data_IF_806362872945
#
_entry.id   IF_806362872945
#
_cell.length_a   1.000
_cell.length_b   1.000
_cell.length_c   1.000
_cell.angle_alpha   90.00
_cell.angle_beta   90.00
_cell.angle_gamma   90.00
#
_symmetry.space_group_name_H-M   'P 1'
#
loop_
_entity.id
_entity.type
_entity.pdbx_description
1 polymer ?
#
# COMPACT_ATOMS: atom_id res chain seq x y z
N UNK A 1 1.07 -4.24 -25.32
CA UNK A 1 0.39 -5.03 -24.39
C UNK A 1 1.07 -5.12 -22.99
N UNK A 2 1.06 -4.54 -21.90
CA UNK A 2 1.82 -4.99 -21.08
C UNK A 2 1.60 -6.10 -20.35
N UNK A 3 2.04 -7.36 -20.25
CA UNK A 3 2.05 -8.65 -19.85
C UNK A 3 2.14 -8.79 -18.23
N UNK A 4 0.69 -8.22 -17.64
CA UNK A 4 1.03 -8.64 -15.85
C UNK A 4 1.33 -10.13 -15.65
N UNK A 5 1.64 -10.08 -14.49
CA UNK A 5 2.01 -11.66 -14.20
C UNK A 5 0.52 -12.23 -13.57
N UNK A 6 -0.35 -11.18 -13.50
CA UNK A 6 -1.98 -11.85 -12.99
C UNK A 6 -2.90 -10.90 -13.30
N UNK A 7 -4.15 -11.57 -13.18
CA UNK A 7 -5.43 -10.74 -13.63
C UNK A 7 -5.86 -9.67 -13.13
N UNK A 8 -6.44 -8.47 -14.05
CA UNK A 8 -6.82 -7.15 -13.39
C UNK A 8 -8.33 -7.87 -12.92
N UNK A 9 -8.44 -8.38 -11.80
CA UNK A 9 -9.83 -9.48 -11.12
C UNK A 9 -9.35 -9.64 -10.32
N UNK A 10 -10.22 -10.22 -9.22
CA UNK A 10 -9.99 -10.03 -7.33
C UNK A 10 -8.98 -9.24 -7.00
N UNK A 11 -8.42 -9.94 -5.92
CA UNK A 11 -7.24 -9.18 -4.99
C UNK A 11 -6.69 -9.94 -5.40
N UNK A 12 -5.53 -9.40 -5.48
CA UNK A 12 -4.19 -9.44 -5.49
C UNK A 12 -2.74 -8.46 -4.96
N UNK A 13 -2.40 -9.67 -4.05
CA UNK A 13 -1.39 -8.95 -2.96
C UNK A 13 0.04 -9.01 -3.73
N UNK A 14 0.94 -8.19 -3.48
CA UNK A 14 2.23 -7.96 -4.07
C UNK A 14 3.14 -7.54 -2.68
N UNK A 15 4.14 -8.73 -2.53
CA UNK A 15 5.31 -8.75 -1.81
C UNK A 15 6.69 -8.63 -1.98
N UNK A 16 7.39 -8.25 -1.04
CA UNK A 16 8.92 -8.07 -1.62
C UNK A 16 9.73 -6.94 -0.97
N UNK A 17 10.75 -6.89 -0.63
CA UNK A 17 11.94 -5.91 -0.50
C UNK A 17 11.49 -4.46 -1.12
N UNK A 18 12.08 -3.35 -0.40
CA UNK A 18 12.43 -2.28 -0.79
C UNK A 18 12.46 -2.21 -2.63
N UNK A 19 12.17 -1.30 -3.63
CA UNK A 19 12.67 -1.06 -4.98
C UNK A 19 12.67 -2.51 -5.44
N UNK A 20 12.17 -3.15 -5.15
CA UNK A 20 11.81 -4.30 -5.81
C UNK A 20 10.70 -4.45 -7.45
N UNK A 21 10.31 -3.48 -7.16
CA UNK A 21 9.41 -2.86 -8.51
C UNK A 21 7.79 -3.25 -7.64
N UNK A 22 7.61 -3.51 -6.98
CA UNK A 22 6.03 -3.35 -6.11
C UNK A 22 5.13 -2.25 -6.80
N UNK A 23 5.55 -0.93 -6.34
CA UNK A 23 4.96 0.12 -6.96
C UNK A 23 4.95 0.39 -8.48
N UNK A 24 5.97 -0.05 -9.57
CA UNK A 24 5.46 -0.07 -10.81
C UNK A 24 4.74 -1.39 -11.25
N UNK A 25 4.75 -2.11 -10.36
CA UNK A 25 3.86 -3.40 -11.16
C UNK A 25 2.65 -2.72 -11.23
N UNK A 26 1.75 -2.14 -9.63
CA UNK A 26 0.97 -2.13 -9.09
C UNK A 26 0.75 -0.82 -9.96
N UNK A 27 1.30 0.41 -10.87
CA UNK A 27 1.17 1.25 -11.69
C UNK A 27 0.70 0.63 -12.92
N UNK A 28 1.54 -0.43 -13.75
CA UNK A 28 0.91 -1.28 -14.62
C UNK A 28 -0.50 -1.42 -14.75
N UNK A 29 -0.85 -2.03 -13.66
CA UNK A 29 -1.79 -2.92 -13.40
C UNK A 29 -3.30 -1.49 -13.36
N UNK A 30 -3.08 -0.29 -12.81
CA UNK A 30 -3.63 0.71 -13.00
C UNK A 30 -3.76 0.89 -14.23
N UNK A 31 -2.85 1.41 -15.13
CA UNK A 31 -3.16 1.55 -16.84
C UNK A 31 -3.57 0.57 -17.16
N UNK A 32 -3.43 -0.96 -17.07
CA UNK A 32 -4.17 -1.66 -17.88
C UNK A 32 -5.42 -1.93 -17.33
N UNK A 33 -6.00 -1.52 -16.11
CA UNK A 33 -7.41 -1.76 -15.59
C UNK A 33 -8.03 -0.40 -16.27
N UNK A 34 -7.35 0.84 -16.24
CA UNK A 34 -8.08 2.23 -16.79
C UNK A 34 -8.15 2.37 -18.37
N UNK A 35 -7.02 1.62 -19.10
CA UNK A 35 -7.17 1.16 -20.56
C UNK A 35 -8.42 0.28 -21.29
N UNK A 36 -8.95 -0.77 -20.01
CA UNK A 36 -9.74 -1.56 -20.06
C UNK A 36 -11.13 -1.35 -20.02
N UNK A 37 -11.06 -0.27 -18.74
CA UNK A 37 -12.38 0.06 -18.49
C UNK A 37 -13.24 1.59 -17.90
N UNK A 38 -11.79 2.20 -18.34
CA UNK A 38 -11.65 3.67 -18.03
C UNK A 38 -11.57 4.07 -16.40
N UNK A 39 -11.46 5.49 -16.24
CA UNK A 39 -11.06 5.70 -14.88
C UNK A 39 -11.49 6.32 -14.14
N UNK A 40 -13.24 6.48 -14.55
CA UNK A 40 -14.87 5.98 -13.34
C UNK A 40 -14.30 5.10 -12.32
N UNK A 41 -14.74 5.31 -11.51
CA UNK A 41 -14.84 4.44 -10.48
C UNK A 41 -13.93 3.63 -9.89
N UNK A 42 -13.07 4.34 -10.19
CA UNK A 42 -11.30 3.74 -9.48
C UNK A 42 -10.77 4.75 -8.31
N UNK A 43 -10.66 3.88 -7.52
CA UNK A 43 -9.25 4.63 -5.94
C UNK A 43 -8.06 4.59 -6.38
N UNK A 44 -7.38 5.17 -5.99
CA UNK A 44 -5.91 5.03 -5.75
C UNK A 44 -5.62 5.56 -3.87
N UNK A 45 -5.17 4.85 -3.25
CA UNK A 45 -4.60 4.55 -1.60
C UNK A 45 -3.23 4.75 -1.56
N UNK A 46 -2.81 5.85 -1.56
CA UNK A 46 -1.13 6.25 -1.22
C UNK A 46 -0.83 6.21 0.04
N UNK A 47 -0.05 5.34 0.88
CA UNK A 47 0.40 5.23 2.02
C UNK A 47 2.14 5.61 2.03
N UNK A 48 2.77 4.89 1.09
CA UNK A 48 3.70 5.14 0.64
C UNK A 48 4.58 6.32 1.66
N UNK A 49 5.35 6.45 2.45
CA UNK A 49 5.95 7.66 2.70
C UNK A 49 7.47 8.17 1.77
N UNK A 50 7.97 9.50 1.46
CA UNK A 50 8.87 9.75 0.26
C UNK A 50 9.66 9.89 1.69
N UNK A 51 10.66 9.25 1.70
CA UNK A 51 12.03 9.65 2.79
C UNK A 51 13.31 9.67 1.58
N UNK A 52 13.99 10.91 1.38
CA UNK A 52 15.64 10.02 1.06
C UNK A 52 16.50 10.12 2.16
N UNK A 53 16.87 9.45 1.82
CA UNK A 53 18.53 8.48 3.01
C UNK A 53 19.68 8.35 1.80
N UNK A 54 20.80 9.50 2.05
CA UNK A 54 22.06 8.41 1.55
C UNK A 54 21.84 8.93 -0.09
N UNK A 55 20.87 9.81 -0.22
CA UNK A 55 20.51 10.07 -1.88
C UNK A 55 19.94 9.36 -2.26
N UNK A 56 19.29 8.06 -1.82
CA UNK A 56 18.01 7.38 -2.25
C UNK A 56 16.39 7.96 -1.96
N UNK A 57 15.83 7.41 -2.57
CA UNK A 57 14.08 7.96 -2.07
C UNK A 57 13.82 6.65 -1.86
N UNK A 58 13.49 6.47 -0.36
CA UNK A 58 13.04 5.18 0.12
C UNK A 58 11.32 4.92 0.51
N UNK A 59 10.62 4.43 -0.28
CA UNK A 59 9.07 4.31 -0.73
C UNK A 59 9.02 4.92 -2.21
N UNK A 60 7.98 5.80 -2.59
CA UNK A 60 7.76 6.06 -3.10
C UNK A 60 6.53 6.28 -4.16
N UNK A 61 5.36 7.00 -4.58
CA UNK A 61 4.19 7.06 -4.81
C UNK A 61 4.25 6.83 -6.36
N UNK A 62 3.17 6.32 -6.19
CA UNK A 62 2.31 5.44 -8.12
C UNK A 62 2.41 6.60 -8.94
N UNK A 63 2.42 8.02 -8.61
CA UNK A 63 2.01 8.86 -9.21
C UNK A 63 4.22 9.26 -10.01
N UNK A 64 4.96 8.75 -9.40
CA UNK A 64 6.56 8.81 -10.25
C UNK A 64 6.51 7.52 -11.22
N UNK A 65 5.51 6.58 -11.38
CA UNK A 65 5.57 5.58 -12.55
C UNK A 65 4.57 5.81 -13.18
N UNK A 66 3.20 6.67 -13.28
CA UNK A 66 2.27 6.68 -14.18
C UNK A 66 1.59 7.48 -13.79
N UNK A 67 0.70 8.27 -15.07
CA UNK A 67 0.02 9.40 -14.19
C UNK A 67 -1.58 9.14 -13.69
N UNK A 68 -2.08 9.30 -12.12
CA UNK A 68 -3.37 9.32 -11.86
C UNK A 68 -4.02 10.01 -12.70
N UNK A 69 -5.20 9.33 -13.45
CA UNK A 69 -6.37 10.14 -14.14
C UNK A 69 -7.20 10.97 -13.19
N UNK A 70 -7.44 12.35 -13.90
CA UNK A 70 -8.42 13.25 -12.88
C UNK A 70 -9.65 12.87 -12.58
N UNK A 71 -10.53 11.38 -13.04
CA UNK A 71 -11.59 11.17 -12.95
C UNK A 71 -11.28 10.14 -11.50
N UNK A 72 -9.95 9.81 -11.45
CA UNK A 72 -10.05 8.73 -10.16
C UNK A 72 -10.10 9.25 -9.04
N UNK A 73 -10.08 8.85 -8.13
CA UNK A 73 -10.17 9.22 -6.74
C UNK A 73 -9.09 9.00 -6.22
N UNK A 74 -7.86 9.75 -5.70
CA UNK A 74 -6.38 9.71 -5.51
C UNK A 74 -6.02 10.34 -4.02
N UNK A 75 -6.39 9.42 -2.93
CA UNK A 75 -6.31 9.72 -1.75
C UNK A 75 -4.96 9.32 -1.16
N UNK A 76 -4.24 10.37 -0.45
CA UNK A 76 -2.57 10.19 0.04
C UNK A 76 -2.41 10.59 1.04
N UNK A 77 -1.82 9.99 1.90
CA UNK A 77 -1.50 10.52 3.13
C UNK A 77 0.07 11.25 3.10
N UNK A 78 0.46 11.84 4.22
CA UNK A 78 1.47 12.64 4.11
C UNK A 78 2.18 11.46 5.54
N UNK A 79 2.85 10.58 4.79
CA UNK A 79 3.47 9.61 6.01
C UNK A 79 5.02 9.13 6.36
N UNK A 80 4.53 8.78 7.26
CA UNK A 80 6.24 8.83 7.82
C UNK A 80 6.63 7.22 7.82
N UNK A 81 7.79 7.24 7.46
CA UNK A 81 9.19 5.78 7.57
C UNK A 81 9.37 5.62 8.98
N UNK A 82 8.82 4.61 9.75
CA UNK A 82 8.51 5.06 11.46
C UNK A 82 10.02 4.16 11.89
N UNK A 83 10.67 3.18 11.32
CA UNK A 83 12.23 2.67 11.19
C UNK A 83 12.64 3.48 10.71
N UNK A 84 12.81 4.35 10.08
CA UNK A 84 14.05 5.13 9.32
C UNK A 84 14.09 6.89 9.99
N UNK A 85 13.27 7.22 10.42
CA UNK A 85 12.88 8.24 10.91
C UNK A 85 13.02 8.27 12.35
N UNK A 86 12.04 7.18 13.20
CA UNK A 86 12.23 6.91 14.56
C UNK A 86 13.99 6.80 15.18
N UNK A 87 14.38 7.73 16.25
CA UNK A 87 15.57 7.14 16.81
C UNK A 87 15.43 5.94 17.63
N UNK A 88 14.00 5.83 18.95
CA UNK A 88 13.79 4.93 19.35
C UNK A 88 12.91 4.15 18.98
N UNK A 89 12.79 2.65 19.63
CA UNK A 89 11.23 2.28 19.18
C UNK A 89 10.06 3.24 19.93
N UNK A 90 9.77 3.93 20.70
CA UNK A 90 9.09 4.69 21.42
C UNK A 90 8.63 6.20 20.34
N UNK A 91 9.65 6.39 19.32
CA UNK A 91 9.49 7.16 18.51
C UNK A 91 8.68 6.69 17.27
N UNK A 92 9.83 5.39 16.83
CA UNK A 92 9.00 4.52 15.42
C UNK A 92 7.50 4.58 15.89
N UNK A 93 7.06 3.75 17.47
CA UNK A 93 5.45 3.43 17.47
C UNK A 93 4.65 4.84 17.54
N UNK A 94 5.00 5.78 18.01
CA UNK A 94 4.50 6.83 17.88
C UNK A 94 4.33 7.55 16.42
N UNK A 95 5.26 7.41 15.32
CA UNK A 95 5.12 7.57 13.91
C UNK A 95 3.97 6.72 13.31
N UNK A 96 3.97 5.86 13.47
CA UNK A 96 2.96 4.31 12.79
C UNK A 96 1.91 4.97 13.32
N UNK A 97 1.66 5.40 14.53
CA UNK A 97 0.34 5.59 15.26
C UNK A 97 -0.20 7.15 14.26
N UNK A 98 0.45 7.83 13.74
CA UNK A 98 0.23 9.19 13.43
C UNK A 98 -0.07 8.61 11.67
N UNK A 99 0.53 7.40 10.98
CA UNK A 99 0.26 6.99 10.08
C UNK A 99 -1.53 6.32 9.83
N UNK A 100 -1.39 5.76 11.02
CA UNK A 100 -3.03 5.40 11.37
C UNK A 100 -3.71 6.08 11.19
N UNK A 101 -3.75 7.33 12.26
CA UNK A 101 -4.88 7.61 12.08
C UNK A 101 -5.04 8.71 11.13
N UNK A 102 -4.32 8.85 10.20
CA UNK A 102 -4.16 9.67 8.73
C UNK A 102 -5.24 8.95 7.85
N UNK A 103 -4.33 7.63 7.84
CA UNK A 103 -4.91 6.40 7.21
C UNK A 103 -6.58 6.15 7.45
N UNK A 104 -6.82 6.23 8.59
CA UNK A 104 -8.28 6.10 9.21
C UNK A 104 -9.12 7.48 8.68
N UNK A 105 -8.76 8.96 8.96
CA UNK A 105 -9.27 9.72 8.42
C UNK A 105 -9.60 9.97 6.70
N UNK A 106 -8.67 9.40 6.13
CA UNK A 106 -8.86 9.04 4.39
C UNK A 106 -9.56 8.09 4.14
N UNK A 107 -9.55 6.74 4.71
CA UNK A 107 -10.79 5.69 4.61
C UNK A 107 -11.97 6.44 4.72
N UNK A 108 -12.14 6.93 5.97
CA UNK A 108 -13.83 7.49 6.14
C UNK A 108 -13.97 8.62 4.81
N UNK A 109 -13.32 9.08 4.00
CA UNK A 109 -13.85 9.82 2.55
C UNK A 109 -13.56 9.04 1.29
N UNK A 110 -13.26 7.81 1.37
CA UNK A 110 -12.85 6.95 0.24
C UNK A 110 -14.15 6.99 -0.50
N UNK A 111 -14.41 6.88 -1.31
CA UNK A 111 -15.99 6.78 -1.97
C UNK A 111 -15.67 5.69 -2.81
N UNK A 112 -16.77 4.45 -2.98
CA UNK A 112 -16.68 2.96 -3.31
C UNK A 112 -15.95 3.17 -4.61
N UNK A 113 -15.54 1.91 -4.97
CA UNK A 113 -14.88 1.94 -6.46
C UNK A 113 -14.96 0.66 -7.14
N UNK A 114 -14.76 0.21 -7.75
CA UNK A 114 -14.51 -0.96 -8.78
C UNK A 114 -13.56 -1.47 -9.04
N UNK A 115 -12.51 -0.42 -8.93
CA UNK A 115 -11.27 -0.85 -8.99
C UNK A 115 -9.93 -0.17 -8.01
N UNK A 116 -9.42 -0.81 -7.11
CA UNK A 116 -8.17 0.04 -5.75
C UNK A 116 -7.47 -0.72 -5.90
N UNK A 117 -6.34 0.35 -5.93
CA UNK A 117 -4.89 0.33 -5.82
C UNK A 117 -4.41 0.94 -4.95
N UNK A 118 -3.73 0.21 -3.74
CA UNK A 118 -2.93 0.35 -2.32
C UNK A 118 -1.55 0.12 -2.61
N UNK A 119 -1.31 1.55 -2.30
CA UNK A 119 0.25 1.75 -2.48
C UNK A 119 1.22 1.46 -1.03
N UNK A 120 1.69 0.53 -0.65
CA UNK A 120 2.56 0.44 0.43
C UNK A 120 1.23 -0.24 2.26
N UNK A 121 0.61 -0.41 1.85
CA UNK A 121 -0.44 -1.11 2.47
C UNK A 121 -0.21 -1.25 4.32
N UNK A 122 1.01 -1.69 4.00
CA UNK A 122 1.28 -1.80 5.56
C UNK A 122 1.89 -0.69 6.16
N UNK A 123 2.03 0.32 6.36
CA UNK A 123 2.35 1.42 6.33
C UNK A 123 1.29 1.85 7.60
N UNK A 124 0.24 2.27 6.83
CA UNK A 124 -0.87 2.45 8.47
C UNK A 124 -1.49 1.28 9.33
N UNK A 125 -0.74 0.24 9.17
CA UNK A 125 -1.65 -0.93 9.92
C UNK A 125 -0.08 -1.38 10.60
N UNK A 126 1.44 -0.68 10.80
CA UNK A 126 2.33 -0.71 11.99
C UNK A 126 2.32 -0.68 13.00
N UNK A 127 0.60 -0.23 13.28
CA UNK A 127 0.30 0.28 14.74
C UNK A 127 -1.37 0.16 15.24
N UNK A 128 -1.56 -0.82 15.89
CA UNK A 128 -2.49 -1.50 15.95
C UNK A 128 -4.14 -0.55 16.29
N UNK A 129 -3.86 0.82 16.37
CA UNK A 129 -5.15 1.81 16.05
C UNK A 129 -5.54 1.25 15.04
N UNK A 130 -5.24 0.67 13.67
CA UNK A 130 -5.92 0.77 12.67
C UNK A 130 -5.67 -0.39 12.44
N UNK A 131 -7.04 -1.61 12.22
CA UNK A 131 -6.47 -2.73 11.93
C UNK A 131 -6.94 -2.67 10.32
N UNK A 132 -6.12 -4.33 9.85
CA UNK A 132 -5.86 -4.75 8.66
C UNK A 132 -7.17 -4.57 7.52
N UNK A 133 -8.07 -5.27 8.90
CA UNK A 133 -9.60 -5.57 8.10
C UNK A 133 -9.97 -4.07 7.49
N UNK A 134 -9.84 -2.87 8.47
CA UNK A 134 -10.45 -1.36 8.12
C UNK A 134 -10.19 -1.60 6.43
N UNK A 135 -8.98 -1.66 5.85
CA UNK A 135 -8.68 -1.54 4.47
C UNK A 135 -8.92 -2.77 3.72
N UNK A 136 -9.28 -3.79 4.10
CA UNK A 136 -9.56 -5.07 3.07
C UNK A 136 -11.62 -4.83 3.26
N UNK A 137 -12.03 -4.00 4.40
CA UNK A 137 -13.34 -4.21 4.28
C UNK A 137 -13.72 -3.34 2.93
N UNK A 138 -12.62 -2.09 3.01
CA UNK A 138 -12.96 -1.05 1.92
C UNK A 138 -13.25 -2.03 0.34
N UNK A 139 -11.61 -2.72 0.50
CA UNK A 139 -11.44 -3.09 -0.93
C UNK A 139 -12.70 -4.64 -1.11
N UNK A 140 -13.19 -4.79 -0.25
CA UNK A 140 -14.54 -6.28 -0.76
C UNK A 140 -15.21 -5.73 -1.82
N UNK A 141 -16.23 -4.74 -2.16
CA UNK A 141 -16.88 -4.80 -3.08
C UNK A 141 -16.15 -4.49 -4.19
N UNK A 142 -14.98 -3.98 -4.26
CA UNK A 142 -14.27 -4.46 -5.67
C UNK A 142 -14.31 -5.48 -6.41
N UNK A 143 -14.75 -5.14 -7.89
CA UNK A 143 -14.17 -5.95 -9.06
C UNK A 143 -12.61 -6.49 -8.98
N UNK A 144 -11.70 -5.44 -8.66
CA UNK A 144 -10.37 -5.89 -9.12
C UNK A 144 -9.34 -4.76 -7.93
N UNK A 145 -8.47 -5.16 -7.20
CA UNK A 145 -7.79 -4.80 -5.93
C UNK A 145 -6.28 -5.43 -6.25
N UNK A 146 -5.37 -4.13 -6.38
CA UNK A 146 -3.90 -4.62 -6.24
C UNK A 146 -2.98 -3.57 -5.24
N UNK A 147 -2.79 -4.51 -4.70
CA UNK A 147 -2.23 -4.06 -2.92
C UNK A 147 -0.87 -4.33 -2.72
N UNK A 148 0.13 -3.32 -3.19
CA UNK A 148 1.37 -3.75 -2.15
C UNK A 148 1.95 -3.63 -1.27
N UNK A 149 2.93 -4.60 -0.51
CA UNK A 149 2.72 -4.26 0.57
C UNK A 149 4.71 -4.38 0.83
N UNK A 150 5.71 -4.14 1.82
CA UNK A 150 6.76 -4.19 2.19
C UNK A 150 7.10 -5.61 2.99
N UNK A 151 8.32 -6.72 2.48
CA UNK A 151 8.41 -7.67 2.96
C UNK A 151 9.88 -7.97 2.97
N UNK A 152 10.04 -7.78 4.02
CA UNK A 152 11.66 -7.72 4.56
C UNK A 152 12.62 -8.18 5.91
N UNK A 153 13.39 -8.16 6.19
CA UNK A 153 14.23 -8.29 7.53
C UNK A 153 14.98 -6.84 7.36
N UNK A 154 15.12 -6.23 6.08
CA UNK A 154 16.18 -5.17 6.12
C UNK A 154 15.68 -4.08 7.36
N UNK A 155 15.21 -3.97 7.23
CA UNK A 155 14.21 -2.49 8.60
C UNK A 155 13.87 -3.46 9.84
N UNK A 156 14.39 -4.31 10.24
CA UNK A 156 14.34 -5.25 11.33
C UNK A 156 13.41 -6.13 11.67
N UNK A 157 13.11 -7.12 12.66
CA UNK A 157 12.28 -8.40 12.50
C UNK A 157 11.30 -8.28 13.94
N UNK A 158 12.26 -7.81 15.02
CA UNK A 158 12.24 -7.97 16.48
C UNK A 158 11.48 -6.50 17.53
N UNK A 159 11.53 -5.57 16.45
CA UNK A 159 10.78 -4.15 16.98
C UNK A 159 10.01 -4.55 16.71
N UNK A 160 9.11 -3.34 17.75
CA UNK A 160 7.15 -3.45 17.98
C UNK A 160 6.58 -3.33 16.42
N UNK A 161 7.13 -2.06 15.65
CA UNK A 161 6.99 -1.78 14.09
C UNK A 161 6.86 -3.12 13.68
N UNK A 162 7.83 -3.68 13.28
CA UNK A 162 8.14 -4.91 12.52
C UNK A 162 6.97 -5.97 12.70
N UNK A 163 6.57 -6.14 14.25
CA UNK A 163 6.10 -7.14 14.78
C UNK A 163 4.33 -7.20 13.86
N UNK A 164 4.29 -5.70 14.84
CA UNK A 164 2.87 -5.49 13.84
C UNK A 164 2.57 -5.46 12.56
N UNK A 165 3.62 -5.14 11.62
CA UNK A 165 3.22 -4.84 10.10
C UNK A 165 3.22 -6.64 9.79
N UNK A 166 4.03 -7.33 10.30
CA UNK A 166 3.77 -9.00 9.87
C UNK A 166 2.59 -9.33 10.24
N UNK A 167 2.55 -9.15 11.62
CA UNK A 167 0.75 -9.69 11.94
C UNK A 167 -0.10 -8.85 10.88
N UNK A 168 -0.09 -7.89 10.36
CA UNK A 168 -0.57 -7.26 9.00
C UNK A 168 -0.64 -7.75 7.96
N UNK A 169 0.39 -8.20 7.97
CA UNK A 169 0.39 -9.06 6.58
C UNK A 169 0.05 -10.46 6.26
N UNK A 170 0.04 -11.28 7.50
CA UNK A 170 -0.74 -12.24 7.82
C UNK A 170 -2.20 -11.94 7.27
N UNK A 171 -2.68 -10.85 7.92
CA UNK A 171 -4.19 -10.54 7.49
C UNK A 171 -4.43 -10.61 6.25
N UNK A 172 -3.59 -9.75 5.65
CA UNK A 172 -3.42 -9.32 4.33
C UNK A 172 -4.06 -10.70 3.25
N UNK A 173 -2.90 -11.57 3.52
CA UNK A 173 -2.75 -12.82 2.50
C UNK A 173 -3.63 -14.05 2.99
N UNK A 174 -4.28 -13.97 4.36
CA UNK A 174 -5.81 -14.49 4.31
C UNK A 174 -6.48 -14.02 3.71
N UNK A 175 -6.87 -12.64 3.55
CA UNK A 175 -7.77 -12.04 2.40
C UNK A 175 -7.87 -12.31 1.13
N UNK A 176 -6.53 -11.77 0.97
CA UNK A 176 -6.23 -11.89 -0.79
C UNK A 176 -6.39 -12.82 -1.57
N UNK A 177 -6.70 -13.06 -2.63
CA UNK A 177 -7.01 -14.12 -3.59
C UNK A 177 -5.93 -14.92 -4.18
N UNK A 178 -4.97 -14.15 -4.20
CA UNK A 178 -3.74 -14.78 -4.46
C UNK A 178 -2.22 -13.74 -4.01
N UNK A 179 -1.57 -13.97 -3.74
CA UNK A 179 -0.31 -13.12 -3.07
C UNK A 179 0.87 -13.78 -4.22
N UNK A 180 1.47 -12.41 -4.86
CA UNK A 180 3.05 -12.62 -5.35
C UNK A 180 3.75 -12.16 -4.56
N UNK A 181 4.86 -13.27 -4.29
CA UNK A 181 6.28 -12.16 -4.24
C UNK A 181 7.24 -11.95 -4.82
N UNK A 182 7.91 -10.84 -4.80
CA UNK A 182 8.72 -10.23 -5.91
C UNK A 182 10.41 -10.61 -5.04
N UNK A 183 11.22 -11.23 -5.79
CA UNK A 183 12.50 -11.71 -5.43
C UNK A 183 13.41 -11.08 -5.99
#
# INVERSE_FOLDING_TARGET
MTDLPFPISGSTLLLGPSQIGKTRLTARALEAWVDRHGAADVSVLEFAPEVERDGQLIGGRLDRFTSIPDEAWHGVIDAHAPRLEGETDSESVALAQENAERAAQLLDTAPPARAIFVNDATIPVQHDSLAPERITAYCDRADCVVMNAFESDELGTSDPVSRQERAALESFREWADRTISLE
#
